data_IF_490368022820
#
_entry.id   IF_490368022820
#
_cell.length_a   1.000
_cell.length_b   1.000
_cell.length_c   1.000
_cell.angle_alpha   90.00
_cell.angle_beta   90.00
_cell.angle_gamma   90.00
#
_symmetry.space_group_name_H-M   'P 1'
#
loop_
_entity.id
_entity.type
_entity.pdbx_description
1 polymer ?
#
# COMPACT_ATOMS: atom_id res chain seq x y z
N UNK A 1 44.29 26.09 -50.33
CA UNK A 1 43.67 26.60 -49.01
C UNK A 1 42.91 25.62 -48.44
N UNK A 2 42.55 24.78 -48.00
CA UNK A 2 41.56 23.90 -47.43
C UNK A 2 41.22 24.23 -46.27
N UNK A 3 40.15 25.06 -45.80
CA UNK A 3 39.88 25.97 -44.45
C UNK A 3 39.02 25.03 -43.56
N UNK A 4 40.15 24.55 -42.57
CA UNK A 4 39.88 23.23 -41.58
C UNK A 4 38.96 23.80 -40.61
N UNK A 5 38.75 25.42 -40.36
CA UNK A 5 37.76 26.00 -39.48
C UNK A 5 36.86 25.70 -40.03
N UNK A 6 36.36 25.45 -40.73
CA UNK A 6 34.50 25.16 -41.71
C UNK A 6 34.43 23.41 -41.30
N UNK A 7 35.20 22.40 -41.06
CA UNK A 7 35.30 20.85 -40.98
C UNK A 7 35.10 21.27 -39.37
N UNK A 8 35.89 21.18 -38.52
CA UNK A 8 35.24 21.79 -37.07
C UNK A 8 33.96 22.30 -36.61
N UNK A 9 33.75 22.86 -37.49
CA UNK A 9 32.24 23.96 -37.00
C UNK A 9 31.34 22.87 -37.73
N UNK A 10 31.31 22.36 -38.59
CA UNK A 10 30.98 21.13 -39.01
C UNK A 10 30.86 19.76 -38.32
N UNK A 11 31.50 19.28 -37.48
CA UNK A 11 31.70 17.89 -36.46
C UNK A 11 31.42 18.13 -35.16
N UNK A 12 31.61 19.33 -35.07
CA UNK A 12 31.08 20.22 -33.77
C UNK A 12 29.66 20.23 -33.60
N UNK A 13 29.19 20.81 -34.46
CA UNK A 13 27.08 21.34 -34.86
C UNK A 13 26.42 19.65 -35.04
N UNK A 14 27.78 18.33 -35.74
CA UNK A 14 26.73 17.13 -35.65
C UNK A 14 26.98 16.49 -34.77
N UNK A 15 28.04 16.53 -33.85
CA UNK A 15 27.96 16.24 -32.27
C UNK A 15 26.97 16.49 -31.72
N UNK A 16 26.59 17.95 -31.76
CA UNK A 16 26.21 18.48 -30.56
C UNK A 16 24.57 18.20 -31.15
N UNK A 17 23.78 18.15 -31.78
CA UNK A 17 22.92 17.39 -32.57
C UNK A 17 22.45 16.12 -32.34
N UNK A 18 23.31 15.58 -32.52
CA UNK A 18 23.49 13.63 -32.06
C UNK A 18 23.36 13.78 -30.90
N UNK A 19 24.10 14.03 -29.84
CA UNK A 19 23.82 14.01 -28.04
C UNK A 19 22.52 14.68 -27.96
N UNK A 20 22.04 16.15 -28.15
CA UNK A 20 20.61 16.45 -27.97
C UNK A 20 19.59 15.33 -28.46
N UNK A 21 19.67 14.85 -29.33
CA UNK A 21 18.70 13.88 -30.03
C UNK A 21 18.75 12.29 -29.06
N UNK A 22 20.01 12.58 -28.17
CA UNK A 22 20.05 11.51 -27.64
C UNK A 22 19.11 11.88 -26.35
N UNK A 23 19.40 12.63 -25.94
CA UNK A 23 18.75 13.20 -24.33
C UNK A 23 17.39 13.13 -24.54
N UNK A 24 16.79 14.17 -25.65
CA UNK A 24 15.32 13.96 -26.23
C UNK A 24 15.31 12.92 -26.11
N UNK A 25 15.38 11.57 -26.47
CA UNK A 25 15.30 10.25 -26.57
C UNK A 25 14.95 9.62 -25.58
N UNK A 26 16.03 9.63 -24.46
CA UNK A 26 16.10 9.34 -23.22
C UNK A 26 14.90 9.52 -22.67
N UNK A 27 14.32 11.18 -22.55
CA UNK A 27 13.33 11.83 -21.74
C UNK A 27 12.13 11.41 -22.61
N UNK A 28 11.53 10.86 -23.64
CA UNK A 28 10.66 10.08 -24.03
C UNK A 28 10.52 9.11 -23.35
N UNK A 29 11.77 8.37 -23.60
CA UNK A 29 11.15 6.61 -22.84
C UNK A 29 10.88 6.66 -21.46
N UNK A 30 11.83 7.74 -21.13
CA UNK A 30 11.06 7.87 -19.20
C UNK A 30 9.78 8.18 -18.44
N UNK A 31 9.35 8.55 -19.69
CA UNK A 31 7.82 8.89 -19.06
C UNK A 31 6.57 8.05 -19.01
N UNK A 32 6.47 7.21 -18.49
CA UNK A 32 5.45 6.29 -17.85
C UNK A 32 5.73 4.89 -16.52
N UNK A 33 5.48 5.73 -15.49
CA UNK A 33 5.40 4.64 -14.46
C UNK A 33 4.67 5.41 -13.44
N UNK A 34 3.61 6.34 -13.97
CA UNK A 34 2.90 6.50 -12.87
C UNK A 34 1.57 5.83 -12.55
N UNK A 35 2.18 4.55 -11.51
CA UNK A 35 1.13 3.36 -11.50
C UNK A 35 -0.05 4.23 -10.42
N UNK A 36 -1.06 4.27 -10.46
CA UNK A 36 -2.25 5.08 -9.93
C UNK A 36 -1.84 3.85 -8.78
N UNK A 37 -2.07 3.94 -7.32
CA UNK A 37 -2.28 3.35 -6.57
C UNK A 37 -3.77 3.43 -6.10
N UNK A 38 -4.65 2.38 -6.54
CA UNK A 38 -6.16 2.32 -6.14
C UNK A 38 -5.97 2.28 -4.84
N UNK A 39 -6.74 2.92 -3.44
CA UNK A 39 -7.15 2.49 -2.51
C UNK A 39 -7.68 1.16 -2.45
N UNK A 40 -6.68 -0.34 -2.02
CA UNK A 40 -7.32 -1.39 -1.92
C UNK A 40 -8.53 -1.13 -1.12
N UNK A 41 -9.67 -1.96 -1.64
CA UNK A 41 -11.17 -2.47 -0.43
C UNK A 41 -10.45 -3.08 0.43
N UNK A 42 -10.89 -3.09 1.65
CA UNK A 42 -10.28 -3.59 3.01
C UNK A 42 -11.40 -4.97 2.88
N UNK A 43 -10.57 -5.66 2.51
CA UNK A 43 -11.30 -7.50 2.76
C UNK A 43 -12.44 -7.53 3.82
N UNK A 44 -13.46 -7.52 3.67
CA UNK A 44 -14.74 -8.01 4.58
C UNK A 44 -14.92 -9.41 4.20
N UNK A 45 -15.76 -10.02 5.50
CA UNK A 45 -15.69 -11.10 5.57
C UNK A 45 -17.60 -11.21 6.21
N UNK A 46 -18.61 -12.34 5.86
CA UNK A 46 -19.82 -12.46 6.43
C UNK A 46 -19.63 -12.53 7.65
N UNK A 47 -21.10 -13.06 8.45
CA UNK A 47 -21.09 -13.08 9.99
C UNK A 47 -21.14 -14.86 9.34
N UNK A 48 -21.67 -15.13 8.52
CA UNK A 48 -21.41 -16.90 8.14
C UNK A 48 -20.36 -17.37 8.09
N UNK A 49 -19.65 -16.81 7.33
CA UNK A 49 -17.68 -17.19 7.05
C UNK A 49 -17.32 -16.90 8.79
N UNK A 50 -17.74 -15.81 8.95
CA UNK A 50 -16.96 -15.69 10.95
C UNK A 50 -17.54 -17.16 11.74
N UNK A 51 -18.40 -17.42 11.28
CA UNK A 51 -19.20 -18.97 11.93
C UNK A 51 -18.88 -19.66 11.87
N UNK A 52 -18.06 -19.82 10.14
CA UNK A 52 -17.88 -21.13 9.54
C UNK A 52 -16.06 -21.52 10.39
N UNK A 53 -15.44 -20.39 10.42
CA UNK A 53 -14.24 -19.81 11.42
C UNK A 53 -14.11 -20.07 12.70
N UNK A 54 -15.11 -20.66 13.34
CA UNK A 54 -15.55 -20.99 14.69
C UNK A 54 -14.61 -22.10 15.41
N UNK A 55 -13.93 -21.47 16.05
CA UNK A 55 -12.74 -22.95 16.44
C UNK A 55 -11.25 -23.31 16.01
N UNK A 56 -11.01 -22.43 15.06
CA UNK A 56 -9.65 -22.32 14.58
C UNK A 56 -9.16 -21.68 15.22
N UNK A 57 -7.91 -21.86 15.76
CA UNK A 57 -7.09 -21.78 16.55
C UNK A 57 -5.59 -20.72 16.08
N UNK A 58 -5.91 -20.41 14.55
CA UNK A 58 -5.22 -19.37 13.96
C UNK A 58 -6.20 -17.99 13.74
N UNK A 59 -7.54 -18.33 13.87
CA UNK A 59 -8.40 -17.09 14.29
C UNK A 59 -8.52 -16.30 15.24
N UNK A 60 -8.04 -15.12 15.04
CA UNK A 60 -7.99 -13.80 16.21
C UNK A 60 -9.45 -12.84 15.67
N UNK A 61 -10.11 -12.44 16.77
CA UNK A 61 -11.42 -11.91 16.32
C UNK A 61 -11.07 -10.47 17.70
N UNK A 62 -11.27 -9.05 17.34
CA UNK A 62 -10.65 -7.81 18.12
C UNK A 62 -11.90 -7.81 18.02
N UNK A 63 -12.55 -6.70 18.90
CA UNK A 63 -13.39 -5.79 19.56
C UNK A 63 -13.16 -4.48 19.49
N UNK A 64 -12.85 -3.70 18.20
CA UNK A 64 -12.72 -2.35 18.43
C UNK A 64 -13.56 -1.27 18.24
N UNK A 65 -14.12 -1.90 19.31
CA UNK A 65 -15.61 -0.79 19.76
C UNK A 65 -15.08 0.31 20.77
N UNK A 66 -15.69 1.29 21.06
CA UNK A 66 -15.30 2.35 21.95
C UNK A 66 -15.34 1.94 22.96
N UNK A 67 -14.90 2.43 23.96
CA UNK A 67 -15.12 1.54 25.56
C UNK A 67 -16.02 1.66 26.42
N UNK A 68 -17.36 2.30 26.00
CA UNK A 68 -18.60 2.96 26.39
C UNK A 68 -19.46 1.85 25.85
N UNK A 69 -18.96 1.83 24.23
CA UNK A 69 -20.30 0.74 23.57
C UNK A 69 -19.89 -0.87 23.87
N UNK A 70 -18.34 -0.97 24.29
CA UNK A 70 -18.29 -2.40 24.06
C UNK A 70 -18.49 -2.66 26.25
N UNK A 71 -18.86 -1.49 26.54
CA UNK A 71 -19.04 -2.04 28.48
C UNK A 71 -20.39 -2.34 28.81
N UNK A 72 -20.97 -1.31 27.69
CA UNK A 72 -22.52 -1.35 27.78
C UNK A 72 -23.48 -2.66 26.59
N UNK A 73 -22.30 -3.39 25.75
CA UNK A 73 -22.70 -4.65 25.40
C UNK A 73 -23.15 -5.52 25.98
N UNK A 74 -24.64 -5.77 25.93
CA UNK A 74 -25.40 -6.93 26.53
C UNK A 74 -25.05 -8.60 26.06
N UNK A 75 -24.68 -8.25 24.51
CA UNK A 75 -23.55 -9.37 23.59
C UNK A 75 -22.26 -9.06 22.86
N UNK A 76 -21.55 -10.12 23.17
CA UNK A 76 -20.07 -10.28 22.68
C UNK A 76 -19.82 -11.42 21.84
N UNK A 77 -18.69 -11.33 20.19
CA UNK A 77 -18.44 -12.39 19.95
C UNK A 77 -17.71 -13.44 21.15
N UNK A 78 -18.24 -14.93 20.83
CA UNK A 78 -16.98 -15.56 22.07
C UNK A 78 -15.61 -15.32 21.76
N UNK A 79 -14.32 -15.40 22.03
CA UNK A 79 -13.30 -15.50 22.38
C UNK A 79 -12.48 -14.34 21.79
N UNK A 80 -13.77 -13.29 21.39
CA UNK A 80 -13.21 -11.73 21.28
C UNK A 80 -12.27 -11.38 21.99
N UNK A 81 -11.19 -10.53 22.01
CA UNK A 81 -10.55 -9.74 22.97
C UNK A 81 -11.10 -8.21 22.67
N UNK A 82 -10.73 -7.42 23.55
CA UNK A 82 -11.45 -5.73 23.40
C UNK A 82 -9.94 -5.37 22.88
N UNK A 83 -9.91 -4.36 21.90
CA UNK A 83 -8.58 -3.17 22.37
C UNK A 83 -8.61 -2.07 21.77
N UNK A 84 -8.26 -0.78 22.15
CA UNK A 84 -9.16 0.62 22.07
C UNK A 84 -8.36 0.76 21.16
N UNK A 85 -9.85 0.93 20.81
CA UNK A 85 -9.85 1.83 18.47
C UNK A 85 -8.91 3.19 18.39
N UNK A 86 -8.59 3.85 19.88
CA UNK A 86 -7.86 5.13 20.01
C UNK A 86 -6.50 4.78 19.84
N UNK A 87 -5.98 3.06 20.54
CA UNK A 87 -4.88 3.45 21.02
C UNK A 87 -4.08 2.67 19.95
N UNK A 88 -4.15 2.09 18.78
CA UNK A 88 -3.95 1.33 17.56
C UNK A 88 -2.51 0.68 18.30
N UNK A 89 -1.46 1.62 18.02
CA UNK A 89 0.15 1.32 18.16
C UNK A 89 0.71 0.94 19.46
N UNK A 90 -0.64 0.89 20.61
CA UNK A 90 -0.20 0.49 21.52
C UNK A 90 -0.54 -1.12 20.96
N UNK A 91 -1.38 -1.93 20.65
CA UNK A 91 -1.93 -2.88 20.49
C UNK A 91 -1.59 -3.95 19.37
N UNK A 92 -1.46 -3.16 18.43
CA UNK A 92 -0.93 -3.83 17.03
C UNK A 92 -0.21 -4.65 16.53
N UNK A 93 0.89 -4.93 17.49
CA UNK A 93 2.40 -5.27 17.48
C UNK A 93 1.94 -6.44 18.24
N UNK A 94 0.66 -6.70 19.29
CA UNK A 94 0.60 -7.48 20.21
C UNK A 94 0.26 -9.22 19.40
N UNK A 95 -0.25 -9.35 18.08
CA UNK A 95 -0.81 -10.39 17.37
C UNK A 95 0.11 -10.64 16.33
N UNK A 96 0.22 -11.76 16.07
CA UNK A 96 1.03 -12.08 15.03
C UNK A 96 0.21 -12.20 13.36
N UNK A 97 1.48 -11.66 12.63
CA UNK A 97 0.98 -11.30 11.27
C UNK A 97 0.69 -12.53 10.40
N UNK A 98 0.94 -13.55 10.88
CA UNK A 98 0.72 -15.20 10.52
C UNK A 98 -0.70 -15.73 11.13
N UNK A 99 -1.64 -15.42 11.67
CA UNK A 99 -2.70 -15.50 11.90
C UNK A 99 -3.87 -14.45 10.92
N UNK A 100 -5.09 -15.38 11.32
CA UNK A 100 -6.48 -14.60 10.71
C UNK A 100 -6.91 -13.57 11.23
N UNK A 101 -6.34 -12.38 11.11
CA UNK A 101 -7.10 -10.97 12.20
C UNK A 101 -8.38 -10.63 11.59
N UNK A 102 -9.59 -10.43 12.52
CA UNK A 102 -10.88 -9.85 12.10
C UNK A 102 -11.34 -8.77 13.55
N UNK A 103 -11.08 -7.94 12.39
CA UNK A 103 -11.88 -6.56 13.67
C UNK A 103 -13.35 -6.70 13.20
N UNK A 104 -14.16 -6.39 14.39
CA UNK A 104 -15.41 -5.48 14.07
C UNK A 104 -15.67 -4.49 15.35
N UNK A 105 -16.45 -3.92 14.93
CA UNK A 105 -17.12 -2.30 15.26
C UNK A 105 -18.75 -2.61 15.43
N UNK A 106 -19.83 -1.86 16.12
CA UNK A 106 -20.91 -1.34 15.63
C UNK A 106 -21.40 -0.93 14.26
#
# INVERSE_FOLDING_TARGET
MCNITSYERYFMTQKYKSTILMLLLVFLLSGITAVAASAADIPRITVEELKAMSGDPDLVIIDVRVERDWEAATRKIPGAVWEDFFEVDAWAGKYSKDKTIVLYCD
#
